data_IF_549170319851
#
_entry.id   IF_549170319851
#
_cell.length_a   1.000
_cell.length_b   1.000
_cell.length_c   1.000
_cell.angle_alpha   90.00
_cell.angle_beta   90.00
_cell.angle_gamma   90.00
#
_symmetry.space_group_name_H-M   'P 1'
#
loop_
_entity.id
_entity.type
_entity.pdbx_description
1 polymer ?
#
# COMPACT_ATOMS: atom_id res chain seq x y z
N UNK A 1 10.07 11.51 -12.81
CA UNK A 1 10.87 12.88 -12.47
C UNK A 1 12.14 12.11 -11.71
N UNK A 2 12.51 13.05 -11.52
CA UNK A 2 13.94 13.41 -11.30
C UNK A 2 13.48 14.57 -9.78
N UNK A 3 14.69 14.34 -8.80
CA UNK A 3 14.83 15.33 -8.05
C UNK A 3 13.35 15.50 -7.25
N UNK A 4 12.85 14.19 -6.83
CA UNK A 4 11.25 14.71 -5.74
C UNK A 4 11.57 14.39 -4.25
N UNK A 5 10.96 15.61 -3.48
CA UNK A 5 10.91 15.87 -2.25
C UNK A 5 9.23 15.36 -1.46
N UNK A 6 8.94 15.45 -0.54
CA UNK A 6 8.41 14.87 0.08
C UNK A 6 7.99 15.58 1.21
N UNK A 7 6.46 16.47 1.05
CA UNK A 7 5.39 17.21 2.65
C UNK A 7 4.37 16.28 2.62
N UNK A 8 4.39 15.48 4.07
CA UNK A 8 3.52 15.22 4.99
C UNK A 8 2.86 16.31 5.94
N UNK A 9 1.39 16.20 5.92
CA UNK A 9 0.25 16.57 7.11
C UNK A 9 0.55 15.77 8.50
N UNK A 10 1.29 16.33 9.30
CA UNK A 10 1.18 15.89 10.67
C UNK A 10 -0.24 15.82 10.90
N UNK A 11 -1.07 14.43 11.17
CA UNK A 11 -2.26 13.33 11.51
C UNK A 11 -2.96 14.60 11.05
N UNK A 12 -3.06 14.48 9.41
CA UNK A 12 -3.99 15.63 9.05
C UNK A 12 -5.98 15.93 9.63
N UNK A 13 -6.44 14.66 9.93
CA UNK A 13 -7.93 14.97 9.86
C UNK A 13 -7.63 15.24 11.26
N UNK A 14 -7.58 14.30 12.96
CA UNK A 14 -6.95 14.94 14.30
C UNK A 14 -6.79 16.72 14.34
N UNK A 15 -5.65 16.68 13.07
CA UNK A 15 -6.04 18.19 13.14
C UNK A 15 -6.57 19.20 13.08
N UNK A 16 -7.14 18.82 11.82
CA UNK A 16 -8.90 19.28 10.96
C UNK A 16 -9.89 19.41 12.39
N UNK A 17 -10.38 18.11 12.70
CA UNK A 17 -11.24 17.80 13.69
C UNK A 17 -11.40 18.83 15.13
N UNK A 18 -9.76 19.30 15.81
CA UNK A 18 -9.40 20.00 16.81
C UNK A 18 -9.89 21.15 16.07
N UNK A 19 -9.36 21.68 15.01
CA UNK A 19 -9.08 23.17 14.67
C UNK A 19 -10.51 23.81 14.27
N UNK A 20 -11.18 23.07 13.74
CA UNK A 20 -12.62 23.41 12.79
C UNK A 20 -13.66 22.76 14.44
N UNK A 21 -13.34 22.16 15.59
CA UNK A 21 -14.27 21.13 16.26
C UNK A 21 -14.73 20.84 15.71
N UNK A 22 -14.76 19.86 15.05
CA UNK A 22 -15.56 18.77 14.55
C UNK A 22 -15.82 17.54 15.73
N UNK A 23 -16.81 17.68 15.78
CA UNK A 23 -17.20 16.50 16.99
C UNK A 23 -18.44 15.85 16.53
N UNK A 24 -18.39 14.27 17.09
CA UNK A 24 -20.23 13.61 16.61
C UNK A 24 -21.41 14.33 17.66
N UNK A 25 -22.42 14.29 16.92
CA UNK A 25 -23.52 15.04 17.55
C UNK A 25 -23.90 14.30 18.95
N UNK A 26 -23.67 13.13 18.82
CA UNK A 26 -23.86 12.52 20.04
C UNK A 26 -23.18 12.67 21.10
N UNK A 27 -22.28 13.36 21.08
CA UNK A 27 -21.28 13.91 22.60
C UNK A 27 -21.74 15.09 23.42
N UNK A 28 -22.42 15.56 23.42
CA UNK A 28 -22.77 16.36 24.91
C UNK A 28 -22.11 16.76 25.23
N UNK A 29 -20.91 16.00 26.07
CA UNK A 29 -20.14 16.37 26.84
C UNK A 29 -18.37 16.68 26.09
N UNK A 30 -18.72 16.55 25.14
CA UNK A 30 -17.47 17.07 24.11
C UNK A 30 -16.37 16.43 24.78
N UNK A 31 -16.14 14.97 25.19
CA UNK A 31 -15.29 14.28 25.66
C UNK A 31 -14.52 14.02 24.23
N UNK A 32 -14.99 14.04 23.09
CA UNK A 32 -14.01 13.38 22.01
C UNK A 32 -13.31 14.48 21.69
N UNK A 33 -13.32 15.35 21.31
CA UNK A 33 -12.49 16.60 21.14
C UNK A 33 -11.76 16.64 22.11
N UNK A 34 -11.71 16.64 23.65
CA UNK A 34 -10.64 16.63 24.78
C UNK A 34 -9.95 15.44 24.66
N UNK A 35 -10.58 14.15 24.32
CA UNK A 35 -9.38 13.20 24.53
C UNK A 35 -8.34 13.19 23.33
N UNK A 36 -9.10 13.64 22.08
CA UNK A 36 -8.32 13.70 21.47
C UNK A 36 -7.06 14.65 21.60
N UNK A 37 -7.13 16.09 21.85
CA UNK A 37 -6.09 16.85 22.07
C UNK A 37 -5.51 16.26 23.45
N UNK A 38 -5.85 15.36 24.37
CA UNK A 38 -5.01 14.83 25.35
C UNK A 38 -3.81 13.56 24.62
N UNK A 39 -4.21 12.79 23.58
CA UNK A 39 -3.75 12.05 23.18
C UNK A 39 -2.56 12.56 22.39
N UNK A 40 -2.66 13.91 21.58
CA UNK A 40 -1.69 14.53 20.84
C UNK A 40 -0.81 15.26 21.87
N UNK A 41 -1.36 15.53 22.83
CA UNK A 41 -0.75 15.99 24.33
C UNK A 41 0.72 14.88 24.71
N UNK A 42 -0.02 13.87 25.03
CA UNK A 42 1.09 12.72 25.57
C UNK A 42 1.62 12.64 24.26
N UNK A 43 1.46 12.46 22.67
CA UNK A 43 2.35 12.11 21.51
C UNK A 43 3.44 13.18 21.36
N UNK A 44 3.30 14.49 21.62
CA UNK A 44 4.18 15.18 22.00
C UNK A 44 5.10 14.81 23.10
N UNK A 45 4.61 14.77 24.36
CA UNK A 45 5.55 15.00 25.46
C UNK A 45 6.25 13.11 25.18
N UNK A 46 5.85 12.20 24.98
CA UNK A 46 6.44 11.50 24.73
C UNK A 46 7.88 11.54 23.43
N UNK A 47 7.32 12.24 22.31
CA UNK A 47 8.63 12.41 21.65
C UNK A 47 9.73 13.50 22.03
N UNK A 48 9.43 14.36 23.27
CA UNK A 48 10.40 15.26 23.71
C UNK A 48 11.28 14.21 24.40
N UNK A 49 10.48 13.46 25.33
CA UNK A 49 11.07 12.36 26.42
C UNK A 49 12.32 11.67 26.02
N UNK A 50 11.73 11.40 24.51
CA UNK A 50 12.68 10.92 23.60
C UNK A 50 13.87 11.20 23.19
N UNK A 51 14.43 12.89 23.27
CA UNK A 51 14.96 13.64 22.85
C UNK A 51 16.39 13.19 23.56
N UNK A 52 17.21 13.23 22.85
CA UNK A 52 19.10 12.70 23.45
C UNK A 52 18.65 11.04 24.24
N UNK A 53 17.68 10.23 24.20
CA UNK A 53 17.69 8.84 25.16
C UNK A 53 18.41 8.35 23.08
N UNK A 54 18.93 6.88 24.10
CA UNK A 54 19.29 5.99 23.06
C UNK A 54 18.93 4.43 23.69
N UNK A 55 19.39 3.50 22.92
CA UNK A 55 19.06 1.86 23.37
C UNK A 55 17.69 1.63 23.60
N UNK A 56 17.20 0.83 24.89
CA UNK A 56 15.57 0.52 24.92
C UNK A 56 14.99 1.63 25.50
N UNK A 57 15.56 2.48 26.30
CA UNK A 57 14.95 3.50 26.59
C UNK A 57 13.81 4.61 25.44
N UNK A 58 14.92 4.77 24.26
CA UNK A 58 14.60 4.97 22.85
C UNK A 58 13.37 4.18 22.23
N UNK A 59 13.56 3.24 22.57
CA UNK A 59 12.60 2.12 21.56
C UNK A 59 11.08 2.20 22.41
N UNK A 60 11.39 2.01 23.86
CA UNK A 60 9.63 2.36 24.48
C UNK A 60 9.50 3.29 24.41
N UNK A 61 9.63 4.52 24.48
CA UNK A 61 9.59 6.16 23.44
C UNK A 61 8.72 6.07 22.40
N UNK A 62 9.66 5.47 21.26
CA UNK A 62 9.29 4.87 20.26
C UNK A 62 7.71 4.00 19.91
N UNK A 63 7.67 3.06 20.71
CA UNK A 63 6.83 2.30 20.96
C UNK A 63 5.23 3.58 21.31
N UNK A 64 5.66 3.79 22.57
CA UNK A 64 4.84 4.69 23.13
C UNK A 64 4.05 5.96 21.96
N UNK A 65 5.02 6.45 21.52
CA UNK A 65 4.69 7.78 20.48
C UNK A 65 3.90 6.86 19.07
N UNK A 66 4.26 5.84 18.71
CA UNK A 66 3.35 5.15 17.89
C UNK A 66 2.20 4.73 18.09
N UNK A 67 1.77 4.35 19.19
CA UNK A 67 0.54 3.89 19.74
C UNK A 67 -0.11 5.08 19.82
N UNK A 68 0.58 6.44 19.99
CA UNK A 68 -0.36 7.40 20.52
C UNK A 68 -0.99 7.62 19.29
N UNK A 69 -0.41 7.90 18.08
CA UNK A 69 -0.24 7.93 16.27
C UNK A 69 -1.27 6.78 16.12
N UNK A 70 -1.63 5.67 16.15
CA UNK A 70 -2.35 4.87 15.53
C UNK A 70 -3.73 4.84 16.39
N UNK A 71 -4.04 5.41 18.13
CA UNK A 71 -4.73 5.89 18.66
C UNK A 71 -5.89 7.45 17.84
N UNK A 72 -4.66 8.33 18.02
CA UNK A 72 -5.32 9.75 16.78
C UNK A 72 -5.61 9.26 16.24
N UNK A 73 -5.11 8.44 14.64
CA UNK A 73 -5.63 8.55 13.41
C UNK A 73 -6.74 7.60 13.66
N UNK A 74 -6.81 6.90 14.41
CA UNK A 74 -8.47 6.20 14.76
C UNK A 74 -9.76 6.96 14.80
N UNK A 75 -9.08 8.37 15.48
CA UNK A 75 -10.64 9.12 16.33
C UNK A 75 -11.14 9.07 14.44
N UNK A 76 -10.79 9.51 13.24
CA UNK A 76 -11.72 10.17 12.31
C UNK A 76 -12.53 8.69 12.05
N UNK A 77 -11.70 7.40 11.45
CA UNK A 77 -12.05 6.42 11.51
C UNK A 77 -13.29 5.85 12.49
N UNK A 78 -13.40 6.14 13.48
CA UNK A 78 -14.16 5.86 14.62
C UNK A 78 -15.52 6.24 14.62
N UNK A 79 -15.68 7.76 13.80
CA UNK A 79 -16.66 8.30 12.95
C UNK A 79 -17.17 7.57 12.18
N UNK A 80 -16.95 7.23 11.13
CA UNK A 80 -17.21 6.28 10.12
C UNK A 80 -17.71 4.45 10.64
N UNK A 81 -17.35 4.51 11.84
CA UNK A 81 -17.73 2.94 12.23
C UNK A 81 -19.33 2.85 12.55
N UNK A 82 -20.15 1.94 12.18
CA UNK A 82 -21.57 2.25 12.38
C UNK A 82 -22.08 1.35 13.69
N UNK A 83 -20.83 0.34 14.22
CA UNK A 83 -21.13 0.25 15.67
C UNK A 83 -20.71 0.59 16.71
N UNK A 84 -19.71 1.83 16.83
CA UNK A 84 -19.07 3.05 17.69
C UNK A 84 -19.94 3.86 18.09
N UNK A 85 -19.45 3.77 19.62
CA UNK A 85 -20.48 5.20 20.39
C UNK A 85 -20.50 6.53 19.59
N UNK A 86 -19.68 6.54 19.57
CA UNK A 86 -19.25 8.15 18.39
C UNK A 86 -19.03 8.20 17.10
N UNK A 87 -19.96 7.13 16.71
CA UNK A 87 -20.26 7.16 15.15
C UNK A 87 -21.26 8.48 14.83
N UNK A 88 -20.85 9.06 13.71
CA UNK A 88 -21.52 10.33 12.96
C UNK A 88 -20.54 10.14 11.42
N UNK A 89 -21.71 9.71 10.82
CA UNK A 89 -21.03 9.43 9.06
C UNK A 89 -21.22 11.20 8.84
N UNK A 90 -22.00 12.01 8.81
CA UNK A 90 -22.13 13.21 8.62
C UNK A 90 -20.82 14.32 8.72
N UNK A 91 -20.19 13.65 10.04
CA UNK A 91 -18.89 14.70 10.40
C UNK A 91 -18.19 13.88 9.92
N UNK A 92 -17.74 12.41 9.60
CA UNK A 92 -16.70 12.11 8.87
C UNK A 92 -16.68 12.87 7.79
N UNK A 93 -17.95 12.74 6.87
CA UNK A 93 -17.81 13.66 5.62
C UNK A 93 -17.31 14.60 5.58
N UNK A 94 -17.67 15.72 6.69
CA UNK A 94 -17.29 17.15 6.75
C UNK A 94 -15.63 17.11 6.94
N UNK A 95 -15.81 16.01 7.79
CA UNK A 95 -13.48 16.41 8.03
C UNK A 95 -12.98 15.79 6.79
N UNK A 96 -13.27 14.46 5.68
CA UNK A 96 -13.07 14.59 4.44
C UNK A 96 -12.76 15.31 3.71
N UNK A 97 -14.26 16.67 3.53
CA UNK A 97 -14.41 17.27 2.53
C UNK A 97 -13.22 18.48 2.68
N UNK A 98 -13.23 19.45 3.92
CA UNK A 98 -12.34 19.66 4.64
C UNK A 98 -10.72 19.19 4.72
N UNK A 99 -10.75 18.15 4.77
CA UNK A 99 -9.36 17.16 4.34
C UNK A 99 -8.87 17.87 2.62
N UNK A 100 -10.28 17.53 1.96
CA UNK A 100 -9.51 17.88 0.23
C UNK A 100 -9.32 19.08 0.40
N UNK A 101 -10.14 19.67 0.41
CA UNK A 101 -10.03 21.45 0.22
C UNK A 101 -8.55 22.15 0.85
N UNK A 102 -8.07 21.57 2.03
CA UNK A 102 -6.72 21.80 2.16
C UNK A 102 -5.51 21.02 1.38
N UNK A 103 -6.05 19.86 0.94
CA UNK A 103 -4.87 19.49 0.45
C UNK A 103 -5.06 19.91 -1.44
N UNK A 104 -5.77 21.05 -1.32
CA UNK A 104 -6.55 21.58 -3.50
C UNK A 104 -5.65 22.71 -2.89
N UNK A 105 -5.59 23.72 -1.55
CA UNK A 105 -4.66 24.30 -1.13
C UNK A 105 -3.55 24.47 -1.23
N UNK A 106 -2.87 23.77 -0.52
CA UNK A 106 -1.07 22.66 -0.34
C UNK A 106 -0.93 22.77 -2.05
N UNK A 107 -1.25 21.93 -2.54
CA UNK A 107 -1.16 21.81 -4.14
C UNK A 107 -1.06 23.18 -4.63
N UNK A 108 -2.08 23.83 -4.38
CA UNK A 108 -1.81 25.25 -5.47
C UNK A 108 -0.74 26.09 -4.78
N UNK A 109 -0.81 26.04 -3.32
CA UNK A 109 0.04 26.46 -3.04
C UNK A 109 1.75 26.15 -3.38
N UNK A 110 2.22 24.87 -3.66
CA UNK A 110 3.24 24.49 -3.89
C UNK A 110 3.42 25.26 -5.55
N UNK A 111 2.72 25.04 -6.34
CA UNK A 111 2.40 25.68 -7.78
C UNK A 111 2.54 27.13 -7.71
N UNK A 112 2.27 27.95 -6.89
CA UNK A 112 2.49 29.08 -6.77
C UNK A 112 4.03 29.58 -6.10
N UNK A 113 4.39 28.28 -5.90
CA UNK A 113 6.60 28.68 -4.77
C UNK A 113 7.32 28.26 -6.15
N UNK A 114 6.30 27.92 -7.33
CA UNK A 114 7.09 27.35 -8.57
C UNK A 114 7.82 25.89 -8.24
N UNK A 115 7.14 24.77 -6.89
CA UNK A 115 7.24 23.38 -7.64
C UNK A 115 6.00 22.83 -7.91
N UNK A 116 6.51 21.35 -8.76
CA UNK A 116 5.44 21.11 -9.45
C UNK A 116 5.11 19.60 -8.61
N UNK A 117 3.77 19.56 -8.01
CA UNK A 117 2.98 18.67 -8.24
C UNK A 117 3.00 17.06 -8.69
N UNK A 118 3.72 16.20 -8.34
CA UNK A 118 3.85 14.73 -8.94
C UNK A 118 2.84 13.84 -8.33
N UNK A 119 2.50 13.66 -7.37
CA UNK A 119 1.75 12.67 -6.28
C UNK A 119 0.97 13.06 -4.98
N UNK A 120 -0.04 12.80 -5.20
CA UNK A 120 -0.84 13.30 -3.53
C UNK A 120 -1.35 11.79 -2.66
N UNK A 121 -1.78 11.52 -1.28
CA UNK A 121 -1.96 10.51 -0.88
C UNK A 121 -3.10 11.34 0.35
N UNK A 122 -3.42 10.93 1.06
CA UNK A 122 -3.96 11.28 2.15
C UNK A 122 -3.74 11.93 3.23
N UNK A 123 -2.00 11.99 3.30
CA UNK A 123 -1.84 13.56 4.19
C UNK A 123 -0.41 13.97 3.36
N UNK A 124 -0.05 13.14 2.47
CA UNK A 124 1.91 13.63 1.66
C UNK A 124 1.39 13.79 0.21
N UNK A 125 2.13 15.12 0.25
CA UNK A 125 2.63 15.55 -1.64
C UNK A 125 3.78 15.16 -1.72
N UNK A 126 3.87 14.58 -2.75
CA UNK A 126 4.92 14.40 -3.57
C UNK A 126 5.22 15.11 -4.90
N UNK A 127 6.44 16.34 -4.81
CA UNK A 127 6.77 17.55 -5.80
C UNK A 127 8.04 17.28 -5.88
N UNK A 128 8.28 18.31 -7.41
CA UNK A 128 10.26 18.41 -7.61
C UNK A 128 9.71 19.66 -6.99
N UNK A 129 11.07 20.15 -6.60
CA UNK A 129 11.10 22.18 -5.89
C UNK A 129 11.24 22.73 -6.97
N UNK A 130 10.98 23.76 -7.22
CA UNK A 130 12.47 24.81 -7.99
C UNK A 130 13.59 24.83 -8.13
N UNK A 131 14.33 25.00 -8.67
CA UNK A 131 15.64 25.20 -8.56
C UNK A 131 15.97 26.13 -7.89
N UNK A 132 17.24 25.16 -7.33
CA UNK A 132 17.27 26.16 -6.20
C UNK A 132 18.75 26.20 -6.27
N UNK A 133 19.17 28.28 -6.58
CA UNK A 133 20.38 28.36 -7.21
C UNK A 133 21.11 28.62 -5.54
N UNK A 134 20.98 29.11 -4.41
CA UNK A 134 21.62 29.25 -3.26
C UNK A 134 21.26 28.52 -2.19
N UNK A 135 22.80 28.87 -1.52
CA UNK A 135 22.78 28.30 0.00
C UNK A 135 21.46 28.85 0.61
N UNK A 136 20.27 28.01 1.09
CA UNK A 136 18.76 28.42 2.19
C UNK A 136 17.92 28.97 1.56
N UNK A 137 17.61 28.50 0.35
CA UNK A 137 16.50 28.91 -1.13
C UNK A 137 15.64 27.77 -0.77
N UNK A 138 16.15 25.99 -0.26
CA UNK A 138 15.12 25.23 -0.04
C UNK A 138 14.73 25.37 1.78
N UNK A 139 15.30 26.34 3.04
CA UNK A 139 14.77 26.67 4.04
C UNK A 139 13.79 27.73 3.61
N UNK A 140 13.98 28.86 2.84
CA UNK A 140 12.89 30.18 2.34
C UNK A 140 11.79 29.53 1.71
N UNK A 141 11.89 28.31 1.03
CA UNK A 141 10.84 27.83 0.67
C UNK A 141 9.65 27.39 1.20
N UNK A 142 10.68 25.90 2.33
CA UNK A 142 9.83 25.22 3.16
C UNK A 142 9.10 26.24 3.86
N UNK A 143 9.89 27.41 4.44
CA UNK A 143 9.37 28.32 5.93
C UNK A 143 8.10 29.29 5.05
N UNK A 144 8.47 29.29 3.60
CA UNK A 144 7.21 30.19 2.89
C UNK A 144 5.93 29.44 2.39
N UNK A 145 6.32 27.72 2.56
CA UNK A 145 4.99 27.33 2.42
C UNK A 145 4.30 26.61 3.75
N UNK A 146 4.88 26.56 4.95
CA UNK A 146 4.58 26.65 6.09
C UNK A 146 3.83 27.45 6.76
N UNK A 147 4.05 29.37 6.03
CA UNK A 147 3.54 30.54 6.68
C UNK A 147 2.19 30.42 5.47
N UNK A 148 2.02 29.74 4.48
CA UNK A 148 0.64 29.61 3.81
C UNK A 148 -0.14 29.04 4.56
N UNK A 149 0.18 28.19 5.10
CA UNK A 149 -1.01 27.19 5.84
C UNK A 149 -1.56 28.17 6.94
N UNK A 150 -3.19 27.36 7.17
CA UNK A 150 -3.93 27.46 7.97
C UNK A 150 -3.09 27.36 9.47
N UNK A 151 -3.66 28.35 10.39
CA UNK A 151 -3.03 27.77 11.89
C UNK A 151 -3.06 26.67 12.44
N UNK A 152 -2.53 25.83 12.85
CA UNK A 152 -2.80 24.87 13.55
C UNK A 152 -2.33 23.48 12.80
N UNK A 153 -2.41 23.96 11.37
CA UNK A 153 -1.98 22.72 10.48
C UNK A 153 -0.80 22.65 10.25
N UNK A 154 0.05 21.75 10.70
CA UNK A 154 1.33 21.45 10.63
C UNK A 154 1.97 20.44 9.72
N UNK A 155 2.88 20.53 8.96
CA UNK A 155 4.03 19.82 7.77
C UNK A 155 5.22 19.42 8.25
N UNK A 156 5.60 18.30 8.10
CA UNK A 156 6.76 17.57 8.11
C UNK A 156 7.23 17.16 6.84
N UNK A 157 8.53 18.13 6.49
CA UNK A 157 9.38 17.93 4.97
C UNK A 157 10.41 16.50 5.39
N UNK A 158 9.39 15.47 5.10
CA UNK A 158 10.44 14.00 5.71
C UNK A 158 10.81 12.85 4.48
N UNK A 159 10.70 13.47 3.14
CA UNK A 159 11.73 12.87 1.90
C UNK A 159 12.15 13.53 0.94
N UNK A 160 13.39 12.74 0.43
CA UNK A 160 14.01 13.56 -0.62
C UNK A 160 14.58 12.79 -1.47
N UNK A 161 14.27 12.38 -2.88
CA UNK A 161 14.17 10.55 -3.95
C UNK A 161 14.53 11.50 -4.73
N UNK A 162 15.71 10.95 -5.33
CA UNK A 162 16.73 10.93 -6.08
C UNK A 162 15.87 10.81 -7.46
N UNK A 163 14.96 10.00 -7.63
CA UNK A 163 13.95 9.69 -8.81
C UNK A 163 12.34 8.82 -8.15
N UNK A 164 11.69 9.02 -8.60
CA UNK A 164 10.19 8.71 -8.66
C UNK A 164 9.43 8.10 -10.11
N UNK A 165 8.99 7.10 -9.99
CA UNK A 165 7.81 6.43 -11.30
C UNK A 165 6.76 6.14 -10.48
N UNK A 166 5.88 7.27 -11.22
CA UNK A 166 4.17 7.34 -10.84
C UNK A 166 3.68 6.64 -12.11
N UNK A 167 2.99 5.39 -11.95
CA UNK A 167 2.25 4.70 -12.50
C UNK A 167 0.95 5.22 -12.86
N UNK A 168 0.51 4.66 -11.46
CA UNK A 168 -1.22 5.55 -11.11
C UNK A 168 -1.64 6.17 -9.79
N UNK A 169 -2.27 6.90 -9.41
CA UNK A 169 -2.74 6.90 -7.97
C UNK A 169 -2.84 6.27 -7.26
N UNK A 170 -1.78 6.45 -6.11
CA UNK A 170 -1.56 5.27 -5.33
C UNK A 170 -0.24 4.34 -5.37
N UNK A 171 0.42 4.56 -6.54
CA UNK A 171 0.93 3.49 -7.12
C UNK A 171 2.07 3.55 -7.94
N UNK A 172 3.04 3.88 -7.30
CA UNK A 172 4.55 4.45 -7.57
C UNK A 172 5.18 3.50 -6.73
N UNK A 173 6.74 4.13 -7.04
CA UNK A 173 8.11 3.40 -7.00
C UNK A 173 9.27 5.13 -6.56
N UNK A 174 9.71 4.64 -5.81
CA UNK A 174 11.26 5.74 -5.30
C UNK A 174 12.42 5.27 -5.27
N UNK A 175 13.11 5.79 -6.02
CA UNK A 175 14.86 5.64 -5.72
C UNK A 175 15.11 6.43 -4.41
N UNK A 176 16.02 5.20 -3.62
CA UNK A 176 16.30 6.08 -2.07
C UNK A 176 17.43 6.71 -2.08
N UNK A 177 18.27 7.34 -1.60
CA UNK A 177 19.59 8.07 -1.49
C UNK A 177 20.64 7.03 -1.53
N UNK A 178 20.09 5.72 -0.59
CA UNK A 178 21.26 4.87 -0.91
C UNK A 178 21.22 3.71 -1.79
N UNK A 179 20.49 4.02 -3.06
CA UNK A 179 20.49 3.35 -3.64
C UNK A 179 19.44 1.81 -3.98
N UNK A 180 18.45 2.26 -2.92
CA UNK A 180 17.24 1.55 -2.64
C UNK A 180 15.92 1.68 -3.33
N UNK A 181 15.10 0.77 -3.36
CA UNK A 181 13.47 1.42 -3.93
C UNK A 181 12.69 1.10 -2.78
N UNK A 182 12.01 1.73 -3.24
CA UNK A 182 10.83 1.57 -2.68
C UNK A 182 9.53 1.65 -3.50
N UNK A 183 9.10 1.11 -2.94
CA UNK A 183 7.60 0.22 -3.68
C UNK A 183 6.77 0.76 -3.24
N UNK A 184 5.56 1.50 -3.62
CA UNK A 184 4.14 1.58 -2.90
C UNK A 184 2.72 1.79 -4.06
N UNK A 185 1.80 0.88 -3.31
CA UNK A 185 0.38 0.85 -3.84
C UNK A 185 0.04 -0.75 -4.48
N UNK A 186 -0.83 -1.46 -3.92
CA UNK A 186 -1.79 -2.89 -4.16
C UNK A 186 -1.15 -3.58 -5.58
N UNK A 187 -1.30 -2.77 -7.14
CA UNK A 187 -0.66 -3.34 -8.24
C UNK A 187 0.41 -3.55 -7.92
N UNK A 188 1.09 -2.54 -7.61
CA UNK A 188 2.98 -2.71 -7.50
C UNK A 188 3.43 -3.31 -6.71
N UNK A 189 2.94 -3.93 -5.28
CA UNK A 189 3.39 -4.70 -4.45
C UNK A 189 2.79 -5.81 -4.40
N UNK A 190 1.55 -6.65 -5.27
CA UNK A 190 1.00 -7.72 -4.95
C UNK A 190 1.43 -8.97 -4.28
N UNK A 191 1.22 -9.05 -3.39
CA UNK A 191 1.72 -10.39 -2.61
C UNK A 191 1.65 -11.78 -3.17
N UNK A 192 0.26 -11.63 -3.79
CA UNK A 192 0.21 -12.86 -4.49
C UNK A 192 0.63 -13.41 -5.94
N UNK A 193 1.34 -12.18 -6.40
CA UNK A 193 2.71 -12.54 -6.95
C UNK A 193 3.91 -13.51 -6.51
N UNK A 194 4.19 -14.59 -7.80
CA UNK A 194 5.09 -15.59 -8.08
C UNK A 194 6.58 -14.46 -8.07
N UNK A 195 7.39 -15.04 -7.06
CA UNK A 195 9.06 -14.67 -6.85
C UNK A 195 9.22 -13.66 -8.12
N UNK A 196 9.42 -14.46 -9.29
CA UNK A 196 9.86 -14.64 -10.29
C UNK A 196 9.10 -12.71 -10.76
N UNK A 197 7.93 -12.76 -10.58
CA UNK A 197 7.57 -11.32 -11.59
C UNK A 197 7.65 -10.57 -10.76
N UNK A 198 7.74 -10.85 -8.86
CA UNK A 198 8.20 -9.43 -8.49
C UNK A 198 9.43 -9.29 -8.36
N UNK A 199 10.60 -10.34 -8.31
CA UNK A 199 11.76 -9.35 -9.18
C UNK A 199 12.02 -8.97 -10.26
N UNK A 200 11.24 -9.63 -11.51
CA UNK A 200 11.29 -9.00 -12.75
C UNK A 200 10.70 -7.43 -12.43
N UNK A 201 9.47 -6.94 -11.76
CA UNK A 201 9.10 -6.02 -11.43
C UNK A 201 9.78 -5.10 -10.69
N UNK A 202 10.27 -5.47 -10.01
CA UNK A 202 11.32 -4.74 -8.93
C UNK A 202 12.30 -4.02 -9.86
N UNK A 203 13.35 -5.18 -10.76
CA UNK A 203 14.41 -4.73 -11.40
C UNK A 203 14.34 -3.78 -12.71
N UNK A 204 12.67 -4.08 -13.72
CA UNK A 204 12.13 -3.17 -14.52
C UNK A 204 11.95 -1.90 -13.69
N UNK A 205 11.31 -1.60 -12.95
CA UNK A 205 11.30 -0.33 -11.91
C UNK A 205 12.11 0.26 -11.37
N UNK A 206 13.78 -0.29 -11.19
CA UNK A 206 14.98 0.21 -10.97
C UNK A 206 15.37 1.00 -12.37
N UNK A 207 15.17 0.07 -13.54
CA UNK A 207 15.96 0.60 -15.00
C UNK A 207 15.04 1.75 -15.01
N UNK A 208 13.57 1.75 -15.07
CA UNK A 208 13.04 3.59 -15.40
C UNK A 208 13.43 4.29 -14.34
N UNK A 209 13.64 3.94 -12.90
CA UNK A 209 14.31 5.16 -11.82
C UNK A 209 15.87 5.40 -12.40
N UNK A 210 16.72 4.68 -12.93
CA UNK A 210 17.91 5.11 -13.39
C UNK A 210 17.89 5.59 -14.64
N UNK A 211 16.70 5.40 -15.57
CA UNK A 211 16.41 6.31 -17.05
C UNK A 211 17.41 5.17 -18.01
N UNK A 212 17.34 3.77 -17.42
CA UNK A 212 17.66 2.78 -18.47
C UNK A 212 16.70 1.77 -19.38
N UNK A 213 15.60 2.34 -19.83
CA UNK A 213 14.69 2.05 -20.06
C UNK A 213 14.76 1.11 -21.53
N UNK A 214 15.89 1.75 -22.63
CA UNK A 214 16.59 0.31 -23.32
C UNK A 214 16.72 -0.55 -22.83
N UNK A 215 17.04 -1.00 -21.45
CA UNK A 215 17.76 -2.27 -21.31
C UNK A 215 16.79 -3.36 -20.89
N UNK A 216 15.46 -2.82 -21.01
CA UNK A 216 13.86 -3.55 -20.14
C UNK A 216 13.71 -4.75 -20.98
N UNK A 217 13.99 -4.57 -22.82
CA UNK A 217 13.51 -5.61 -23.42
C UNK A 217 14.80 -6.82 -23.01
N UNK A 218 16.23 -5.80 -22.96
CA UNK A 218 17.22 -7.12 -22.67
C UNK A 218 16.88 -8.10 -21.28
N UNK A 219 16.25 -6.91 -20.57
CA UNK A 219 16.03 -7.42 -19.36
C UNK A 219 15.26 -8.60 -19.04
N UNK A 220 13.66 -8.72 -20.33
CA UNK A 220 12.72 -9.86 -20.47
C UNK A 220 13.23 -10.67 -20.96
N UNK A 221 14.13 -10.73 -21.36
CA UNK A 221 15.05 -12.02 -22.22
C UNK A 221 16.00 -12.63 -21.75
N UNK A 222 16.56 -12.07 -20.32
CA UNK A 222 17.17 -12.32 -19.69
C UNK A 222 16.17 -13.53 -18.49
N UNK A 223 14.99 -12.94 -18.02
CA UNK A 223 14.21 -13.61 -17.39
C UNK A 223 13.43 -14.93 -18.01
N UNK A 224 13.47 -14.61 -19.14
CA UNK A 224 12.80 -15.61 -20.17
C UNK A 224 13.75 -16.71 -20.07
N UNK A 225 14.73 -16.65 -20.40
CA UNK A 225 16.21 -18.04 -20.47
C UNK A 225 16.39 -18.44 -18.92
N UNK A 226 16.24 -17.38 -18.03
CA UNK A 226 16.62 -18.14 -16.98
C UNK A 226 14.89 -19.21 -16.21
N UNK A 227 13.98 -19.09 -17.10
CA UNK A 227 12.61 -19.65 -17.17
C UNK A 227 13.12 -20.54 -17.90
N UNK A 228 13.38 -20.77 -19.45
CA UNK A 228 13.75 -21.57 -19.89
C UNK A 228 14.27 -22.68 -20.14
N UNK A 229 16.09 -22.26 -19.18
CA UNK A 229 16.92 -23.08 -19.07
C UNK A 229 17.00 -23.53 -17.77
N UNK A 230 15.76 -23.30 -16.40
CA UNK A 230 15.69 -23.96 -15.11
C UNK A 230 16.53 -23.25 -14.29
N UNK A 231 17.42 -22.04 -15.11
CA UNK A 231 18.47 -21.54 -13.86
C UNK A 231 18.55 -21.17 -12.95
N UNK A 232 17.20 -20.75 -12.49
CA UNK A 232 16.32 -20.32 -11.04
C UNK A 232 15.72 -21.71 -10.56
N UNK A 233 16.15 -21.54 -8.55
CA UNK A 233 15.47 -22.69 -7.99
C UNK A 233 13.26 -22.93 -8.39
N UNK A 234 12.93 -23.93 -8.23
CA UNK A 234 11.51 -23.81 -8.43
C UNK A 234 10.56 -22.84 -7.92
N UNK A 235 11.05 -22.94 -6.53
CA UNK A 235 10.28 -21.62 -5.37
C UNK A 235 10.23 -20.80 -6.07
N UNK A 236 11.23 -20.08 -7.40
CA UNK A 236 11.29 -18.94 -8.28
C UNK A 236 10.02 -18.89 -8.44
N UNK A 237 9.37 -19.67 -9.27
CA UNK A 237 8.75 -19.82 -9.90
C UNK A 237 6.80 -20.01 -9.25
N UNK A 238 7.06 -20.27 -7.90
CA UNK A 238 5.72 -21.16 -6.82
C UNK A 238 4.88 -19.73 -6.40
N UNK A 239 3.93 -20.26 -6.73
CA UNK A 239 2.55 -19.66 -5.76
C UNK A 239 2.87 -19.69 -4.45
N UNK A 240 2.30 -19.06 -3.26
CA UNK A 240 2.31 -19.81 -2.10
C UNK A 240 0.72 -18.86 -1.79
N UNK A 241 -0.03 -19.85 -0.97
CA UNK A 241 -1.56 -19.20 -0.68
C UNK A 241 -1.49 -19.57 1.03
N UNK A 242 -2.21 -18.80 1.58
CA UNK A 242 -2.67 -19.29 2.89
C UNK A 242 -4.35 -19.48 3.20
N UNK A 243 -4.56 -21.17 3.44
CA UNK A 243 -6.04 -21.24 3.69
C UNK A 243 -6.37 -20.88 4.44
N UNK A 244 -8.23 -20.35 3.74
CA UNK A 244 -8.60 -19.40 5.11
C UNK A 244 -9.59 -20.20 6.01
N UNK A 245 -10.09 -21.50 5.55
CA UNK A 245 -11.07 -22.44 6.02
C UNK A 245 -9.88 -24.19 5.78
N UNK A 246 -10.57 -24.79 6.83
CA UNK A 246 -10.33 -26.27 7.10
C UNK A 246 -10.26 -26.53 5.33
N UNK A 247 -9.64 -27.95 4.74
CA UNK A 247 -9.91 -28.24 3.38
C UNK A 247 -11.19 -29.02 3.66
N UNK A 248 -11.54 -29.68 4.70
CA UNK A 248 -12.82 -30.73 4.40
C UNK A 248 -14.19 -29.47 4.35
N UNK A 249 -14.06 -28.01 5.13
CA UNK A 249 -15.18 -27.11 4.64
C UNK A 249 -15.35 -26.61 3.10
N UNK A 250 -14.10 -26.47 2.68
CA UNK A 250 -13.59 -25.96 1.51
C UNK A 250 -14.48 -27.36 0.41
N UNK A 251 -13.96 -28.27 0.56
CA UNK A 251 -14.72 -29.46 -0.08
C UNK A 251 -16.51 -29.80 0.06
N UNK A 252 -16.80 -28.98 1.12
CA UNK A 252 -18.49 -29.34 1.30
C UNK A 252 -18.80 -27.90 0.88
N UNK A 253 -18.18 -26.91 0.62
CA UNK A 253 -18.77 -25.63 0.09
C UNK A 253 -18.33 -26.22 -1.93
N UNK A 254 -17.39 -26.73 -1.94
CA UNK A 254 -17.46 -26.96 -3.06
C UNK A 254 -18.70 -27.87 -3.76
N UNK A 255 -18.72 -28.58 -3.12
CA UNK A 255 -20.16 -29.86 -3.14
C UNK A 255 -21.17 -29.03 -3.76
N UNK A 256 -21.77 -28.39 -2.79
CA UNK A 256 -22.61 -27.16 -2.66
C UNK A 256 -22.95 -26.14 -3.85
N UNK A 257 -21.22 -25.84 -5.02
CA UNK A 257 -21.34 -25.44 -5.98
C UNK A 257 -21.17 -23.60 -5.38
N UNK A 258 -21.05 -23.45 -3.35
CA UNK A 258 -20.58 -22.11 -3.30
C UNK A 258 -19.21 -21.46 -3.67
N UNK A 259 -18.42 -23.01 -4.10
CA UNK A 259 -16.89 -22.42 -4.23
C UNK A 259 -16.45 -22.46 -5.10
N UNK A 260 -15.25 -21.82 -6.42
CA UNK A 260 -14.95 -22.79 -7.73
C UNK A 260 -13.53 -23.40 -6.96
N UNK A 261 -13.32 -24.13 -7.46
CA UNK A 261 -11.90 -24.65 -7.35
C UNK A 261 -10.48 -23.93 -7.78
N UNK A 262 -9.97 -24.38 -6.30
CA UNK A 262 -8.48 -23.66 -5.95
C UNK A 262 -7.34 -24.85 -5.97
N UNK A 263 -6.38 -24.61 -6.19
CA UNK A 263 -4.90 -25.31 -6.72
C UNK A 263 -4.37 -25.45 -5.32
N UNK A 264 -4.59 -24.28 -4.08
CA UNK A 264 -3.95 -24.82 -2.99
C UNK A 264 -4.68 -25.68 -2.29
N UNK A 265 -5.91 -25.92 -2.60
CA UNK A 265 -7.27 -26.54 -1.30
C UNK A 265 -7.17 -28.29 -2.38
N UNK A 266 -6.82 -27.90 -3.93
CA UNK A 266 -7.43 -29.07 -4.82
C UNK A 266 -5.61 -30.13 -4.24
N UNK A 267 -4.58 -29.68 -4.14
CA UNK A 267 -3.54 -29.98 -3.73
C UNK A 267 -3.30 -31.13 -2.83
N UNK A 268 -3.91 -29.97 -1.46
CA UNK A 268 -4.22 -30.04 -0.28
C UNK A 268 -4.91 -31.88 0.05
N UNK A 269 -5.91 -31.63 -0.59
CA UNK A 269 -7.30 -32.45 -0.44
C UNK A 269 -6.39 -33.72 -1.01
N UNK A 270 -5.08 -34.25 -2.20
CA UNK A 270 -4.93 -34.84 -2.71
C UNK A 270 -3.82 -35.56 -2.03
N UNK A 271 -2.99 -34.70 -1.15
CA UNK A 271 -1.69 -34.82 -0.57
C UNK A 271 -1.57 -35.56 0.54
N UNK A 272 -2.90 -36.04 0.73
CA UNK A 272 -3.03 -36.81 2.13
C UNK A 272 -2.81 -36.34 3.29
N UNK A 273 -1.88 -34.66 3.71
CA UNK A 273 -1.34 -34.52 4.72
C UNK A 273 -2.20 -34.03 5.54
N UNK A 274 -2.26 -33.86 6.65
CA UNK A 274 -3.24 -32.59 8.03
C UNK A 274 -2.63 -31.29 7.56
N UNK A 275 -3.50 -30.56 7.05
CA UNK A 275 -3.48 -29.14 6.89
C UNK A 275 -4.61 -28.26 7.83
N UNK A 276 -4.55 -27.17 7.78
CA UNK A 276 -5.49 -26.35 8.85
C UNK A 276 -5.85 -24.84 7.89
N UNK A 277 -6.83 -24.27 8.80
CA UNK A 277 -6.71 -22.77 8.31
C UNK A 277 -5.47 -22.23 8.88
N UNK A 278 -5.00 -21.35 8.21
CA UNK A 278 -3.92 -20.36 8.55
C UNK A 278 -2.48 -21.12 7.73
N UNK A 279 -2.76 -22.19 7.54
CA UNK A 279 -1.18 -22.87 6.84
C UNK A 279 -1.31 -22.32 5.52
N UNK A 280 0.04 -22.58 5.33
CA UNK A 280 0.56 -21.58 3.70
C UNK A 280 0.97 -22.91 2.83
N UNK A 281 0.53 -23.14 1.75
CA UNK A 281 0.20 -23.86 0.61
C UNK A 281 1.41 -23.42 -0.60
N UNK A 282 2.62 -24.04 -0.36
CA UNK A 282 3.44 -23.41 -2.41
C UNK A 282 3.15 -24.28 -2.90
N UNK A 283 2.92 -23.88 -4.34
CA UNK A 283 2.46 -24.94 -5.43
C UNK A 283 3.51 -24.45 -6.29
N UNK A 284 3.71 -25.11 -7.57
CA UNK A 284 3.99 -24.52 -9.35
C UNK A 284 3.23 -25.49 -9.95
N UNK A 285 2.88 -24.55 -11.81
CA UNK A 285 1.98 -24.73 -12.83
C UNK A 285 2.92 -25.79 -13.47
N UNK A 286 2.09 -27.16 -13.90
CA UNK A 286 2.41 -27.91 -14.74
C UNK A 286 2.28 -28.28 -15.86
N UNK A 287 2.83 -28.89 -16.86
CA UNK A 287 2.19 -29.24 -18.42
C UNK A 287 3.44 -28.61 -19.45
N UNK A 288 2.52 -28.64 -20.72
CA UNK A 288 3.18 -27.67 -21.55
C UNK A 288 2.45 -26.68 -22.32
N UNK A 289 1.18 -26.30 -22.08
CA UNK A 289 0.34 -25.32 -22.96
C UNK A 289 0.47 -24.26 -21.66
N UNK A 290 0.52 -22.99 -22.73
CA UNK A 290 0.87 -21.80 -21.68
C UNK A 290 -0.81 -21.46 -20.93
N UNK A 291 -2.07 -21.86 -21.62
CA UNK A 291 -3.46 -21.92 -20.93
C UNK A 291 -3.95 -23.24 -20.54
N UNK A 292 -3.80 -23.12 -19.13
CA UNK A 292 -4.59 -24.55 -18.55
C UNK A 292 -4.58 -24.42 -16.95
N UNK A 293 -5.83 -25.14 -16.80
CA UNK A 293 -6.69 -24.70 -15.42
C UNK A 293 -5.67 -25.36 -14.39
N UNK A 294 -5.16 -24.71 -13.78
CA UNK A 294 -4.12 -24.30 -12.45
C UNK A 294 -4.67 -25.51 -11.29
N UNK A 295 -5.89 -25.73 -11.28
CA UNK A 295 -6.18 -26.55 -10.75
C UNK A 295 -6.41 -28.13 -10.41
N UNK A 296 -6.04 -28.47 -11.72
CA UNK A 296 -5.20 -29.62 -12.36
C UNK A 296 -4.18 -30.00 -12.66
N UNK A 297 -3.00 -28.76 -13.03
CA UNK A 297 -2.11 -28.58 -13.43
C UNK A 297 -0.93 -28.00 -12.42
N UNK A 298 -0.91 -28.28 -11.25
CA UNK A 298 0.20 -28.18 -10.37
C UNK A 298 0.56 -29.07 -9.67
N UNK A 299 1.47 -29.31 -9.03
CA UNK A 299 2.15 -29.82 -8.04
C UNK A 299 2.48 -28.84 -6.88
N UNK A 300 2.90 -29.26 -5.55
CA UNK A 300 3.44 -28.72 -3.92
C UNK A 300 5.09 -28.96 -4.66
N UNK A 301 5.53 -27.90 -4.29
CA UNK A 301 7.00 -27.48 -4.26
C UNK A 301 7.23 -28.82 -3.52
N UNK A 302 6.97 -28.95 -2.40
CA UNK A 302 7.98 -30.11 -1.74
C UNK A 302 7.50 -31.05 -1.97
N UNK A 303 6.90 -31.43 -3.12
CA UNK A 303 6.52 -32.68 -3.70
C UNK A 303 7.37 -33.16 -5.18
N UNK A 304 8.04 -31.89 -5.51
CA UNK A 304 8.93 -31.76 -6.66
C UNK A 304 9.93 -32.62 -7.02
N UNK A 305 10.51 -33.09 -7.90
CA UNK A 305 11.84 -33.86 -8.16
C UNK A 305 12.74 -32.73 -8.56
N UNK A 306 13.97 -32.56 -7.86
CA UNK A 306 14.90 -31.42 -8.40
C UNK A 306 15.94 -32.24 -9.15
N UNK A 307 15.55 -33.36 -9.43
CA UNK A 307 16.35 -34.01 -10.82
C UNK A 307 15.82 -34.10 -12.35
N UNK A 308 14.17 -33.97 -12.20
CA UNK A 308 13.39 -33.87 -13.12
C UNK A 308 11.64 -33.14 -12.88
N UNK A 309 12.49 -31.71 -13.33
CA UNK A 309 12.43 -30.62 -13.15
C UNK A 309 10.84 -30.11 -14.22
N UNK A 310 9.68 -30.42 -13.69
CA UNK A 310 8.33 -30.38 -14.68
C UNK A 310 7.24 -29.06 -14.60
N UNK A 311 8.20 -28.09 -14.11
CA UNK A 311 7.29 -27.08 -14.23
C UNK A 311 6.69 -26.45 -15.32
N UNK A 312 6.24 -25.93 -16.05
CA UNK A 312 5.09 -25.61 -16.97
C UNK A 312 5.97 -24.17 -18.24
N UNK A 313 6.99 -24.26 -18.67
CA UNK A 313 7.52 -23.16 -19.15
C UNK A 313 7.04 -22.02 -19.70
N UNK A 314 5.66 -22.72 -20.37
CA UNK A 314 4.92 -21.81 -21.57
C UNK A 314 3.98 -21.11 -20.54
N UNK A 315 3.55 -21.64 -19.58
CA UNK A 315 2.55 -20.77 -18.61
C UNK A 315 3.47 -19.54 -17.78
N UNK A 316 4.67 -20.01 -17.39
CA UNK A 316 5.56 -18.86 -16.91
C UNK A 316 5.73 -17.99 -18.26
N UNK A 317 6.64 -18.48 -19.36
CA UNK A 317 6.72 -17.16 -20.02
C UNK A 317 5.62 -16.51 -20.80
N UNK A 318 4.63 -16.84 -20.42
CA UNK A 318 3.04 -16.16 -20.96
C UNK A 318 2.85 -14.97 -19.69
N UNK A 319 3.03 -15.76 -18.52
CA UNK A 319 3.00 -14.65 -17.19
C UNK A 319 3.59 -13.48 -16.90
N UNK A 320 5.42 -14.16 -17.81
CA UNK A 320 6.10 -12.92 -18.04
C UNK A 320 5.87 -11.67 -18.85
N UNK A 321 5.34 -12.44 -20.26
CA UNK A 321 4.75 -11.39 -21.37
C UNK A 321 3.42 -10.77 -21.05
N UNK A 322 2.55 -11.00 -20.57
CA UNK A 322 1.69 -10.55 -19.72
C UNK A 322 2.01 -9.68 -19.03
N UNK A 323 2.96 -9.48 -17.69
CA UNK A 323 3.45 -8.85 -17.16
C UNK A 323 4.40 -7.67 -17.38
N UNK A 324 5.32 -7.94 -18.66
CA UNK A 324 5.78 -7.03 -19.42
C UNK A 324 5.20 -6.03 -20.32
N UNK A 325 3.98 -6.22 -20.74
CA UNK A 325 3.62 -5.70 -21.55
C UNK A 325 2.27 -4.41 -20.64
N UNK A 326 1.80 -4.89 -19.50
CA UNK A 326 0.92 -4.62 -18.90
C UNK A 326 1.99 -3.29 -18.13
N UNK A 327 3.11 -3.24 -18.02
CA UNK A 327 4.07 -1.97 -17.83
C UNK A 327 4.45 -1.02 -19.44
N UNK A 328 4.66 -1.78 -20.26
CA UNK A 328 4.86 -1.10 -21.82
C UNK A 328 3.73 -0.92 -22.49
N UNK A 329 2.83 -1.16 -22.50
CA UNK A 329 1.48 -0.43 -22.69
C UNK A 329 1.36 1.14 -22.55
N UNK A 330 0.99 1.97 -23.05
CA UNK A 330 0.63 3.50 -23.17
C UNK A 330 -0.06 3.64 -21.59
N UNK A 331 0.62 4.36 -20.77
CA UNK A 331 -0.08 4.86 -19.98
C UNK A 331 -1.40 5.77 -19.90
N UNK A 332 -2.17 5.44 -19.88
CA UNK A 332 -3.66 6.43 -20.19
C UNK A 332 -2.96 7.21 -18.78
N UNK A 333 -2.43 8.74 -18.99
CA UNK A 333 -1.77 8.89 -17.87
C UNK A 333 -2.56 9.64 -16.52
N UNK A 334 -1.87 9.98 -15.48
CA UNK A 334 -2.50 10.44 -14.22
C UNK A 334 -3.94 10.75 -14.20
N UNK A 335 -5.02 9.81 -14.58
CA UNK A 335 -6.43 10.64 -14.22
C UNK A 335 -5.98 12.00 -14.07
N UNK A 336 -6.96 12.76 -13.93
CA UNK A 336 -6.70 14.46 -12.88
C UNK A 336 -7.91 14.08 -11.75
N UNK A 337 -7.96 13.03 -11.11
CA UNK A 337 -9.35 12.45 -10.43
C UNK A 337 -8.74 13.04 -8.94
N UNK A 338 -9.24 14.08 -8.77
CA UNK A 338 -8.96 14.44 -6.98
C UNK A 338 -8.70 13.34 -6.12
N UNK A 339 -8.12 13.75 -5.27
CA UNK A 339 -7.84 12.24 -4.48
C UNK A 339 -9.05 12.07 -3.89
N UNK A 340 -9.43 10.52 -3.96
CA UNK A 340 -10.68 10.09 -3.40
C UNK A 340 -10.11 9.03 -2.05
N UNK A 341 -10.28 9.65 -0.95
CA UNK A 341 -10.01 9.12 -0.16
C UNK A 341 -11.42 8.30 0.17
N UNK A 342 -11.29 7.27 1.36
CA UNK A 342 -12.11 6.30 1.00
C UNK A 342 -13.62 6.59 1.73
N UNK A 343 -14.70 6.70 0.80
CA UNK A 343 -16.11 6.64 1.38
C UNK A 343 -16.16 5.83 1.74
N UNK A 344 -16.57 6.15 3.06
CA UNK A 344 -17.31 5.19 3.70
C UNK A 344 -19.04 4.52 3.33
N UNK A 345 -18.97 3.41 2.41
CA UNK A 345 -19.70 2.82 1.82
C UNK A 345 -21.34 2.70 2.70
N UNK A 346 -22.09 2.95 2.08
CA UNK A 346 -23.40 3.30 3.32
C UNK A 346 -24.06 1.50 3.13
N UNK A 347 -22.91 0.68 2.49
CA UNK A 347 -23.25 -0.84 1.98
C UNK A 347 -22.91 -1.73 3.57
N UNK A 348 -23.41 -1.25 4.87
CA UNK A 348 -23.59 -2.46 5.88
C UNK A 348 -24.63 -3.09 5.71
N UNK A 349 -24.89 -4.28 5.01
CA UNK A 349 -25.70 -5.26 4.81
C UNK A 349 -26.77 -5.00 6.14
N UNK A 350 -28.29 -5.48 5.68
CA UNK A 350 -28.93 -5.63 7.07
C UNK A 350 -28.84 -6.69 7.53
N UNK A 351 -28.50 -6.96 8.64
CA UNK A 351 -28.76 -7.85 9.68
C UNK A 351 -29.98 -8.02 9.86
N UNK A 352 -30.69 -8.74 9.30
CA UNK A 352 -31.97 -9.77 9.70
C UNK A 352 -32.28 -9.36 11.06
N UNK A 353 -33.26 -8.84 12.40
CA UNK A 353 -33.31 -9.14 13.19
C UNK A 353 -34.07 -10.50 13.75
N UNK A 354 -33.85 -11.50 14.16
CA UNK A 354 -34.57 -12.52 14.45
C UNK A 354 -35.93 -11.87 15.19
N UNK A 355 -37.27 -12.12 14.45
CA UNK A 355 -38.36 -12.39 15.57
C UNK A 355 -38.33 -12.93 16.37
N UNK A 356 -38.18 -12.93 17.84
CA UNK A 356 -38.58 -13.48 19.00
C UNK A 356 -39.91 -13.84 19.26
N UNK A 357 -40.51 -15.15 19.22
CA UNK A 357 -41.60 -15.52 19.91
C UNK A 357 -41.19 -15.22 21.61
#
# INVERSE_FOLDING_TARGET
MRNVHHVDVRSLYPSLMLIRRLAPRSDERGVFLQLLDRLRTFRLEARRRMEGLTGTERAHGDALQSTYKILINSFYGYLGFSQARFSDFDVAERVTADGRALMSDMLATLRRLGAEPVESDTDGIYYVPPAFAKAGDAAAFQAAFRSALPEGIEVEFDGIYPAMYAHRMKNYALSTPEGGLIIKGAALKSRGLEPFQRDFMRDLLGCRLEGREDRIPALKAEYAEAIRTRSRPLRWLAKTETLQDHPSTYEAKRGKGSRARNAAYELVLRSGRAYRAGDQVSYYVTGARADVPVHSHARLVGDADPAARDENIAYYLAKLDALYDKFNAPDDGPADDAPELPGFGRDAGAAEQPTGE
#
